data_IF_234892721080
#
_entry.id   IF_234892721080
#
_cell.length_a   1.000
_cell.length_b   1.000
_cell.length_c   1.000
_cell.angle_alpha   90.00
_cell.angle_beta   90.00
_cell.angle_gamma   90.00
#
_symmetry.space_group_name_H-M   'P 1'
#
loop_
_entity.id
_entity.type
_entity.pdbx_description
1 polymer ?
#
# COMPACT_ATOMS: atom_id res chain seq x y z
N UNK A 1 -65.03 -40.19 48.85
CA UNK A 1 -64.02 -41.18 47.49
C UNK A 1 -62.68 -40.61 47.85
N UNK A 2 -62.01 -41.38 47.84
CA UNK A 2 -59.95 -41.43 47.84
C UNK A 2 -59.29 -40.84 46.64
N UNK A 3 -58.88 -39.74 47.15
CA UNK A 3 -57.71 -39.35 46.02
C UNK A 3 -56.64 -40.08 46.20
N UNK A 4 -55.81 -40.66 45.74
CA UNK A 4 -54.68 -41.04 45.43
C UNK A 4 -53.81 -39.75 44.81
N UNK A 5 -53.10 -39.93 46.46
CA UNK A 5 -51.72 -39.09 46.10
C UNK A 5 -50.66 -40.19 45.72
N UNK A 6 -50.67 -39.51 44.33
CA UNK A 6 -49.21 -40.09 43.28
C UNK A 6 -48.24 -39.45 43.54
N UNK A 7 -47.08 -40.13 44.72
CA UNK A 7 -45.65 -39.87 44.34
C UNK A 7 -44.90 -40.26 43.25
N UNK A 8 -44.55 -39.03 42.40
CA UNK A 8 -43.75 -39.07 41.39
C UNK A 8 -42.55 -39.59 41.95
N UNK A 9 -42.14 -40.62 42.03
CA UNK A 9 -40.75 -41.08 42.04
C UNK A 9 -39.48 -40.37 41.54
N UNK A 10 -38.95 -39.25 41.83
CA UNK A 10 -37.87 -38.63 41.03
C UNK A 10 -36.58 -39.97 41.23
N UNK A 11 -36.24 -40.82 40.24
CA UNK A 11 -35.27 -41.46 39.99
C UNK A 11 -34.02 -40.68 39.84
N UNK A 12 -33.59 -40.46 41.24
CA UNK A 12 -31.79 -39.59 41.10
C UNK A 12 -31.36 -40.68 40.75
N UNK A 13 -30.32 -40.01 39.49
CA UNK A 13 -29.35 -40.61 38.31
C UNK A 13 -28.66 -40.72 39.31
N UNK A 14 -28.05 -42.35 39.46
CA UNK A 14 -27.30 -42.57 40.57
C UNK A 14 -25.61 -41.95 40.11
N UNK A 15 -24.87 -41.59 40.86
CA UNK A 15 -23.77 -40.84 40.69
C UNK A 15 -22.53 -41.53 39.42
N UNK A 16 -22.81 -42.60 39.48
CA UNK A 16 -22.15 -43.82 38.48
C UNK A 16 -22.99 -43.41 37.18
N UNK A 17 -24.43 -42.80 36.87
CA UNK A 17 -25.30 -42.68 35.64
C UNK A 17 -24.70 -41.30 35.10
N UNK A 18 -24.71 -39.93 36.39
CA UNK A 18 -24.16 -39.10 36.07
C UNK A 18 -22.67 -38.85 35.10
N UNK A 19 -22.22 -39.52 35.99
CA UNK A 19 -20.31 -39.50 35.35
C UNK A 19 -20.27 -40.40 33.87
N UNK A 20 -21.35 -41.16 33.50
CA UNK A 20 -21.22 -41.70 31.87
C UNK A 20 -22.10 -40.55 31.02
N UNK A 21 -22.86 -39.70 31.84
CA UNK A 21 -23.58 -38.85 31.11
C UNK A 21 -22.72 -37.35 30.73
N UNK A 22 -21.85 -37.32 31.89
CA UNK A 22 -21.12 -36.31 31.77
C UNK A 22 -19.81 -36.50 31.01
N UNK A 23 -19.35 -38.03 31.03
CA UNK A 23 -18.09 -38.62 30.13
C UNK A 23 -18.41 -38.63 28.46
N UNK A 24 -19.88 -38.93 28.16
CA UNK A 24 -20.59 -38.74 26.64
C UNK A 24 -20.47 -37.27 26.06
N UNK A 25 -21.00 -36.45 26.90
CA UNK A 25 -21.14 -35.11 26.87
C UNK A 25 -19.96 -34.33 26.65
N UNK A 26 -18.95 -34.51 27.77
CA UNK A 26 -17.45 -34.37 26.99
C UNK A 26 -16.93 -34.59 26.15
N UNK A 27 -16.78 -35.77 25.41
CA UNK A 27 -16.51 -36.49 24.05
C UNK A 27 -17.29 -36.50 23.05
N UNK A 28 -18.24 -35.47 23.49
CA UNK A 28 -19.34 -34.84 22.26
C UNK A 28 -18.46 -33.63 21.78
N UNK A 29 -18.15 -32.77 22.53
CA UNK A 29 -17.76 -31.16 22.98
C UNK A 29 -16.52 -31.30 22.36
N UNK A 30 -15.85 -32.08 23.01
CA UNK A 30 -14.11 -32.56 22.22
C UNK A 30 -14.00 -32.51 20.68
N UNK A 31 -15.11 -33.35 20.43
CA UNK A 31 -15.15 -33.88 18.77
C UNK A 31 -15.90 -32.47 18.14
N UNK A 32 -16.29 -31.43 18.74
CA UNK A 32 -16.73 -30.30 17.90
C UNK A 32 -16.08 -29.38 17.52
N UNK A 33 -14.97 -29.19 18.58
CA UNK A 33 -13.96 -28.50 19.25
C UNK A 33 -13.17 -28.31 18.36
N UNK A 34 -12.78 -29.47 17.26
CA UNK A 34 -11.81 -29.36 16.20
C UNK A 34 -12.13 -28.71 14.63
N UNK A 35 -13.17 -28.52 14.72
CA UNK A 35 -13.66 -27.75 13.46
C UNK A 35 -13.15 -26.49 13.12
N UNK A 36 -12.14 -26.47 12.56
CA UNK A 36 -11.49 -25.28 11.15
C UNK A 36 -10.62 -24.77 11.93
N UNK A 37 -9.26 -24.93 13.25
CA UNK A 37 -8.41 -23.94 12.79
C UNK A 37 -7.75 -23.45 11.45
N UNK A 38 -7.74 -22.79 11.28
CA UNK A 38 -6.74 -21.67 10.06
C UNK A 38 -5.27 -22.34 10.12
N UNK A 39 -4.70 -22.94 9.23
CA UNK A 39 -3.46 -23.42 9.06
C UNK A 39 -2.88 -22.66 8.24
N UNK A 40 -1.54 -21.97 8.73
CA UNK A 40 -0.30 -21.53 8.13
C UNK A 40 -0.05 -22.24 6.85
N UNK A 41 0.20 -23.44 6.93
CA UNK A 41 0.36 -24.52 5.93
C UNK A 41 -0.59 -24.95 4.57
N UNK A 42 -0.03 -25.15 3.39
CA UNK A 42 -0.66 -25.11 2.39
C UNK A 42 -1.84 -26.49 2.55
N UNK A 43 -3.20 -26.14 1.81
CA UNK A 43 -3.44 -27.04 2.65
C UNK A 43 -3.73 -28.54 1.95
N UNK A 44 -4.68 -29.13 2.73
CA UNK A 44 -3.89 -30.98 2.65
C UNK A 44 -4.30 -30.78 1.19
N UNK A 45 -3.92 -31.63 0.35
CA UNK A 45 -4.76 -32.19 -1.17
C UNK A 45 -4.25 -33.40 -1.45
N UNK A 46 -5.68 -34.23 -1.10
CA UNK A 46 -5.17 -35.68 -1.13
C UNK A 46 -5.01 -36.32 -2.44
N UNK A 47 -5.89 -35.65 -3.37
CA UNK A 47 -5.12 -36.52 -4.83
C UNK A 47 -4.29 -35.18 -5.78
N UNK A 48 -3.42 -35.35 -5.90
CA UNK A 48 -2.22 -34.06 -6.59
C UNK A 48 -2.38 -34.66 -8.52
N UNK A 49 -3.13 -35.90 -8.94
CA UNK A 49 -2.47 -35.95 -9.90
C UNK A 49 -2.58 -35.54 -11.12
N UNK A 50 -3.40 -34.03 -11.54
CA UNK A 50 -3.77 -33.35 -12.74
C UNK A 50 -3.02 -31.93 -12.02
N UNK A 51 -3.07 -31.52 -10.69
CA UNK A 51 -3.07 -30.17 -10.07
C UNK A 51 -1.37 -29.48 -11.00
N UNK A 52 -0.59 -30.49 -10.57
CA UNK A 52 0.68 -29.85 -11.00
C UNK A 52 1.23 -31.06 -12.18
N UNK A 53 0.72 -30.26 -13.61
CA UNK A 53 1.11 -30.77 -14.59
C UNK A 53 2.52 -31.04 -15.15
N UNK A 54 3.29 -31.98 -15.71
CA UNK A 54 4.89 -31.74 -16.52
C UNK A 54 4.65 -31.53 -17.89
N UNK A 55 3.84 -29.85 -17.95
CA UNK A 55 4.07 -28.78 -18.61
C UNK A 55 4.55 -27.58 -17.66
N UNK A 56 5.17 -26.54 -18.52
CA UNK A 56 5.39 -25.50 -17.55
C UNK A 56 4.67 -24.16 -18.11
N UNK A 57 3.78 -23.85 -17.23
CA UNK A 57 2.82 -22.77 -17.28
C UNK A 57 3.74 -21.16 -17.44
N UNK A 58 2.97 -20.35 -18.05
CA UNK A 58 3.82 -18.59 -17.74
C UNK A 58 4.04 -18.59 -16.27
N UNK A 59 5.49 -18.08 -16.18
CA UNK A 59 5.60 -17.34 -14.67
C UNK A 59 6.04 -19.08 -13.54
N UNK A 60 5.30 -19.59 -14.42
CA UNK A 60 5.97 -21.43 -13.05
C UNK A 60 7.69 -21.34 -13.32
N UNK A 61 7.85 -21.79 -12.06
CA UNK A 61 9.10 -22.30 -11.31
C UNK A 61 9.97 -23.41 -12.70
N UNK A 62 10.97 -23.45 -12.90
CA UNK A 62 11.64 -24.60 -13.79
C UNK A 62 13.05 -24.49 -13.25
N UNK A 63 13.66 -25.49 -12.87
CA UNK A 63 14.69 -25.82 -11.99
C UNK A 63 15.83 -26.28 -13.13
N UNK A 64 15.15 -26.36 -14.70
CA UNK A 64 16.34 -26.74 -15.62
C UNK A 64 17.50 -26.06 -15.82
N UNK A 65 16.71 -24.31 -16.02
CA UNK A 65 17.42 -23.35 -15.77
C UNK A 65 18.20 -22.57 -14.74
N UNK A 66 19.67 -21.96 -14.60
CA UNK A 66 20.15 -21.67 -13.91
C UNK A 66 18.99 -20.50 -12.84
N UNK A 67 18.69 -19.51 -13.78
CA UNK A 67 17.69 -18.35 -12.85
C UNK A 67 16.54 -18.95 -12.62
N UNK A 68 15.40 -20.20 -12.61
CA UNK A 68 14.49 -21.03 -12.14
C UNK A 68 13.39 -20.45 -13.22
N UNK A 69 13.43 -19.36 -13.92
CA UNK A 69 12.18 -19.18 -15.12
C UNK A 69 11.88 -19.86 -16.20
N UNK A 70 10.64 -20.83 -16.06
CA UNK A 70 10.12 -21.04 -17.41
C UNK A 70 9.78 -20.63 -18.52
N UNK A 71 9.73 -18.95 -18.26
CA UNK A 71 9.94 -17.83 -19.55
C UNK A 71 11.33 -17.55 -19.85
N UNK A 72 11.09 -18.08 -21.13
CA UNK A 72 12.84 -17.52 -21.61
C UNK A 72 12.41 -16.02 -22.06
N UNK A 73 13.57 -15.16 -22.01
CA UNK A 73 13.19 -14.28 -23.21
C UNK A 73 13.87 -14.58 -24.16
N UNK A 74 13.55 -13.79 -25.49
CA UNK A 74 13.32 -14.07 -27.11
C UNK A 74 14.65 -13.35 -27.05
N UNK A 75 15.73 -14.05 -28.07
CA UNK A 75 17.03 -13.73 -28.14
C UNK A 75 16.62 -12.07 -29.27
N UNK A 76 17.40 -11.00 -29.09
CA UNK A 76 17.46 -9.94 -29.36
C UNK A 76 17.11 -10.28 -30.94
N UNK A 77 16.70 -9.03 -31.88
CA UNK A 77 16.35 -9.06 -32.84
C UNK A 77 15.25 -9.62 -32.90
N UNK A 78 14.60 -10.44 -32.32
CA UNK A 78 13.48 -11.23 -33.10
C UNK A 78 12.22 -10.72 -32.86
N UNK A 79 11.65 -10.87 -34.23
CA UNK A 79 10.20 -9.97 -34.71
C UNK A 79 9.24 -11.06 -34.70
N UNK A 80 8.01 -10.98 -33.86
CA UNK A 80 7.04 -11.85 -34.03
C UNK A 80 6.08 -12.04 -35.11
N UNK A 81 5.18 -12.89 -35.57
CA UNK A 81 4.43 -12.94 -36.95
C UNK A 81 3.33 -12.04 -36.42
N UNK A 82 2.86 -10.64 -37.04
CA UNK A 82 2.07 -10.12 -37.18
C UNK A 82 2.39 -8.95 -36.16
N UNK A 83 3.83 -8.58 -35.58
CA UNK A 83 4.33 -7.64 -34.90
C UNK A 83 5.55 -7.00 -35.42
N UNK A 84 5.54 -6.70 -37.11
CA UNK A 84 6.78 -6.30 -37.65
C UNK A 84 6.49 -4.50 -37.48
N UNK A 85 5.39 -3.82 -36.52
CA UNK A 85 5.70 -2.79 -36.14
C UNK A 85 5.69 -1.54 -37.18
N UNK A 86 5.45 -2.01 -38.53
CA UNK A 86 5.69 -1.20 -39.63
C UNK A 86 5.36 0.14 -39.63
N UNK A 87 4.39 0.57 -39.01
CA UNK A 87 3.95 2.20 -38.79
C UNK A 87 4.86 2.89 -37.45
N UNK A 88 5.49 3.22 -37.99
CA UNK A 88 6.92 4.28 -36.79
C UNK A 88 5.92 5.14 -36.15
N UNK A 89 5.12 5.73 -36.61
CA UNK A 89 4.46 6.96 -36.12
C UNK A 89 3.35 6.17 -35.45
N UNK A 90 2.74 4.91 -35.08
CA UNK A 90 2.40 4.84 -34.36
C UNK A 90 2.48 3.90 -33.04
N UNK A 91 3.47 2.90 -33.53
CA UNK A 91 4.57 2.11 -32.59
C UNK A 91 5.78 3.15 -31.76
N UNK A 92 6.19 3.90 -32.32
CA UNK A 92 7.13 4.70 -31.79
C UNK A 92 7.35 6.15 -31.64
N UNK A 93 5.96 7.13 -32.20
CA UNK A 93 5.53 8.35 -32.24
C UNK A 93 6.75 9.38 -33.23
N UNK A 94 7.35 8.55 -33.95
CA UNK A 94 8.56 9.47 -34.95
C UNK A 94 7.81 9.19 -36.40
N UNK A 95 8.14 10.21 -36.89
CA UNK A 95 7.81 10.23 -39.04
C UNK A 95 9.11 9.84 -38.92
N UNK A 96 9.05 9.44 -40.57
CA UNK A 96 10.11 9.03 -41.37
C UNK A 96 11.22 9.60 -41.18
N UNK A 97 11.37 10.68 -40.78
CA UNK A 97 12.94 11.36 -40.70
C UNK A 97 13.98 10.96 -38.76
N UNK A 98 12.57 10.31 -38.41
CA UNK A 98 12.87 10.03 -36.53
C UNK A 98 12.33 11.38 -35.97
N UNK A 99 12.09 12.23 -36.75
CA UNK A 99 11.93 13.68 -35.16
C UNK A 99 10.22 12.97 -34.28
N UNK A 100 10.09 13.62 -33.37
CA UNK A 100 8.62 12.81 -33.07
C UNK A 100 7.75 13.89 -34.13
N UNK A 101 6.56 13.16 -34.18
CA UNK A 101 5.10 13.33 -34.51
C UNK A 101 4.42 14.52 -33.54
N UNK A 102 3.80 15.55 -34.19
CA UNK A 102 3.25 16.34 -33.55
C UNK A 102 1.78 16.33 -33.05
N UNK A 103 1.17 15.43 -33.45
CA UNK A 103 -0.47 14.85 -33.55
C UNK A 103 0.23 13.52 -33.09
N UNK A 104 -1.15 13.08 -32.26
CA UNK A 104 -1.85 11.60 -32.25
C UNK A 104 -2.17 11.25 -33.42
N UNK A 105 -1.83 10.19 -34.29
CA UNK A 105 -1.95 9.06 -35.53
C UNK A 105 -2.94 8.56 -35.41
N UNK A 106 -4.47 8.83 -34.61
CA UNK A 106 -5.40 7.95 -34.49
C UNK A 106 -6.31 8.94 -33.92
N UNK A 107 -8.06 8.64 -34.45
CA UNK A 107 -9.24 9.39 -34.13
C UNK A 107 -9.82 9.68 -32.52
N UNK A 108 -9.73 10.61 -32.32
CA UNK A 108 -10.13 11.19 -31.39
C UNK A 108 -11.22 10.86 -31.07
N UNK A 109 -12.05 9.62 -30.43
CA UNK A 109 -13.41 9.05 -29.87
C UNK A 109 -13.36 9.93 -28.53
N UNK A 110 -14.67 10.16 -28.02
CA UNK A 110 -15.35 10.22 -26.88
C UNK A 110 -14.38 8.49 -25.57
N UNK A 111 -15.22 7.69 -26.37
CA UNK A 111 -14.52 6.44 -25.90
C UNK A 111 -13.24 6.22 -25.35
N UNK A 112 -12.44 7.05 -26.72
CA UNK A 112 -11.06 6.63 -26.14
C UNK A 112 -10.17 7.71 -25.33
N UNK A 113 -10.57 9.01 -25.11
CA UNK A 113 -10.54 9.98 -24.22
C UNK A 113 -10.75 8.74 -22.78
N UNK A 114 -11.77 8.65 -22.72
CA UNK A 114 -12.36 8.13 -21.34
C UNK A 114 -11.32 6.59 -21.34
N UNK A 115 -11.14 5.99 -21.77
CA UNK A 115 -9.93 4.66 -21.94
C UNK A 115 -8.45 5.43 -21.60
N UNK A 116 -7.96 6.39 -22.04
CA UNK A 116 -6.85 7.32 -21.64
C UNK A 116 -7.34 7.65 -20.11
N UNK A 117 -8.52 8.16 -20.04
CA UNK A 117 -8.36 8.55 -18.30
C UNK A 117 -8.37 7.08 -16.98
N UNK A 118 -8.58 6.19 -17.64
CA UNK A 118 -8.93 4.93 -16.97
C UNK A 118 -6.97 4.02 -17.16
N UNK A 119 -6.25 4.59 -17.98
CA UNK A 119 -5.15 4.08 -17.95
C UNK A 119 -4.30 4.84 -16.94
N UNK A 120 -4.47 6.64 -17.31
CA UNK A 120 -3.79 7.36 -16.51
C UNK A 120 -4.03 6.95 -14.99
N UNK A 121 -5.46 6.67 -14.80
CA UNK A 121 -5.38 7.06 -12.99
C UNK A 121 -4.76 5.16 -12.34
N UNK A 122 -4.58 4.43 -13.51
CA UNK A 122 -3.76 3.67 -13.00
C UNK A 122 -2.51 3.09 -13.00
N UNK A 123 -1.57 4.18 -14.05
CA UNK A 123 -0.35 3.89 -14.18
C UNK A 123 0.22 5.12 -13.28
N UNK A 124 -0.25 5.94 -14.01
CA UNK A 124 0.46 7.40 -13.91
C UNK A 124 0.42 8.28 -12.59
N UNK A 125 -1.42 8.38 -12.77
CA UNK A 125 -1.56 9.21 -10.95
C UNK A 125 -0.42 9.22 -9.80
N UNK A 126 -0.50 7.87 -9.32
CA UNK A 126 0.37 7.45 -8.33
C UNK A 126 2.08 8.90 -7.92
N UNK A 127 2.36 8.98 -9.30
CA UNK A 127 3.18 10.04 -9.72
C UNK A 127 3.05 11.51 -10.07
N UNK A 128 2.23 11.36 -11.01
CA UNK A 128 1.66 12.74 -11.62
C UNK A 128 0.35 13.47 -10.64
N UNK A 129 0.04 12.74 -10.19
CA UNK A 129 -1.46 12.95 -9.68
C UNK A 129 -2.84 13.20 -10.49
N UNK A 130 -3.75 13.53 -9.92
CA UNK A 130 -5.07 13.42 -10.59
C UNK A 130 -5.49 13.98 -11.79
N UNK A 131 -4.74 15.45 -11.34
CA UNK A 131 -4.80 16.62 -11.92
C UNK A 131 -3.62 16.80 -12.70
N UNK A 132 -2.50 16.08 -12.66
CA UNK A 132 -1.44 15.87 -13.84
C UNK A 132 -0.01 17.24 -13.24
N UNK A 133 -0.26 17.79 -11.93
CA UNK A 133 0.40 18.74 -11.38
C UNK A 133 1.67 17.82 -10.89
N UNK A 134 1.66 17.34 -10.64
CA UNK A 134 3.41 16.58 -9.82
C UNK A 134 3.35 15.73 -8.75
N UNK A 135 2.35 16.34 -8.22
CA UNK A 135 1.92 15.37 -6.60
C UNK A 135 0.70 14.42 -6.68
N UNK A 136 1.25 13.42 -7.40
CA UNK A 136 1.52 12.01 -7.05
C UNK A 136 1.19 11.81 -5.31
N UNK A 137 0.99 10.37 -4.55
CA UNK A 137 0.91 10.34 -3.34
C UNK A 137 2.06 9.81 -3.34
N UNK A 138 2.99 9.51 -4.62
CA UNK A 138 4.26 9.04 -4.15
C UNK A 138 5.14 10.36 -3.86
N UNK A 139 4.87 10.71 -4.61
CA UNK A 139 5.41 12.60 -4.77
C UNK A 139 5.62 13.28 -3.21
N UNK A 140 4.74 13.19 -2.64
CA UNK A 140 4.48 13.67 -1.34
C UNK A 140 4.62 13.37 0.04
N UNK A 141 5.00 12.08 -0.02
CA UNK A 141 5.57 11.08 1.09
C UNK A 141 6.92 11.07 1.41
N UNK A 142 7.54 12.18 0.94
CA UNK A 142 9.24 12.47 1.24
C UNK A 142 9.77 11.38 0.70
N UNK A 143 9.91 10.11 0.31
CA UNK A 143 10.15 8.98 -0.01
C UNK A 143 11.80 9.00 -1.06
N UNK A 144 12.02 10.27 -1.50
CA UNK A 144 13.64 10.42 -1.59
C UNK A 144 13.68 10.27 -3.52
N UNK A 145 12.35 10.58 -4.05
CA UNK A 145 12.33 10.28 -5.51
C UNK A 145 12.51 11.68 -6.04
N UNK A 146 12.86 11.99 -7.33
CA UNK A 146 13.08 13.10 -7.84
C UNK A 146 11.45 13.88 -8.06
N UNK A 147 11.16 14.68 -7.84
CA UNK A 147 9.51 14.95 -8.59
C UNK A 147 9.56 15.16 -9.69
N UNK A 148 7.98 14.38 -10.11
CA UNK A 148 7.79 14.63 -11.36
C UNK A 148 7.40 16.29 -11.88
N UNK A 149 7.58 16.01 -13.55
CA UNK A 149 7.43 17.62 -13.97
C UNK A 149 5.89 17.77 -13.68
N UNK A 150 4.95 18.62 -13.46
CA UNK A 150 3.74 19.00 -13.88
C UNK A 150 3.48 18.98 -15.57
N UNK A 151 2.24 18.95 -15.87
CA UNK A 151 2.18 18.72 -17.42
C UNK A 151 1.50 20.16 -17.74
N UNK A 152 1.30 20.80 -16.63
CA UNK A 152 0.88 22.47 -16.71
C UNK A 152 2.23 23.63 -17.24
N UNK A 153 3.28 22.74 -17.12
CA UNK A 153 4.87 23.68 -17.42
C UNK A 153 4.90 23.75 -18.81
N UNK A 154 4.58 25.23 -19.29
CA UNK A 154 4.43 25.50 -20.74
C UNK A 154 5.76 24.62 -21.51
N UNK A 155 6.74 23.72 -21.23
CA UNK A 155 7.85 23.19 -21.36
C UNK A 155 7.09 22.25 -21.77
N UNK A 156 6.12 21.50 -21.30
CA UNK A 156 5.64 20.24 -21.23
C UNK A 156 4.46 20.53 -22.09
N UNK A 157 4.02 21.17 -22.48
CA UNK A 157 2.87 21.64 -23.48
C UNK A 157 3.46 21.91 -24.60
N UNK A 158 4.59 22.30 -24.99
CA UNK A 158 5.26 23.00 -26.00
C UNK A 158 5.86 21.01 -26.94
N UNK A 159 5.93 20.30 -25.95
CA UNK A 159 6.55 18.97 -26.86
C UNK A 159 5.21 18.52 -27.72
N UNK A 160 5.88 17.73 -28.36
CA UNK A 160 5.13 17.18 -29.73
C UNK A 160 4.34 16.18 -29.17
N UNK A 161 3.40 15.32 -29.63
CA UNK A 161 2.64 14.16 -28.73
C UNK A 161 3.48 12.90 -28.92
N UNK A 162 3.87 12.80 -30.03
CA UNK A 162 4.84 11.62 -30.01
C UNK A 162 6.12 11.79 -28.96
N UNK A 163 6.92 13.08 -28.35
CA UNK A 163 7.70 12.53 -27.70
C UNK A 163 6.80 12.24 -25.98
N UNK A 164 5.82 12.81 -25.98
CA UNK A 164 5.15 12.22 -24.60
C UNK A 164 4.90 10.63 -24.83
N UNK A 165 4.51 10.60 -25.58
CA UNK A 165 4.56 9.22 -26.11
C UNK A 165 5.95 8.16 -25.56
N UNK A 166 6.75 8.48 -26.44
CA UNK A 166 8.11 8.16 -26.15
C UNK A 166 8.78 8.13 -24.69
N UNK A 167 8.31 9.07 -23.95
CA UNK A 167 8.48 9.13 -22.68
C UNK A 167 8.07 8.09 -21.96
N UNK A 168 6.45 7.63 -22.26
CA UNK A 168 5.80 6.54 -21.22
C UNK A 168 6.57 4.98 -21.86
N UNK A 169 7.09 5.51 -23.15
CA UNK A 169 7.39 3.53 -24.02
C UNK A 169 8.41 4.01 -23.84
N UNK A 170 9.81 4.66 -23.81
CA UNK A 170 10.95 4.65 -23.42
C UNK A 170 11.73 4.92 -21.68
N UNK A 171 10.39 5.85 -21.12
CA UNK A 171 11.13 6.11 -20.03
C UNK A 171 11.71 7.19 -20.11
N UNK A 172 12.02 7.85 -19.19
CA UNK A 172 12.69 9.31 -18.94
C UNK A 172 13.38 9.81 -17.82
N UNK A 173 14.92 9.72 -17.71
CA UNK A 173 15.66 9.62 -16.78
C UNK A 173 15.27 8.69 -15.65
N UNK A 174 14.77 9.20 -14.39
CA UNK A 174 14.09 8.46 -13.20
C UNK A 174 12.53 7.61 -13.48
N UNK A 175 12.07 8.50 -14.40
CA UNK A 175 10.92 7.68 -15.22
C UNK A 175 11.26 6.60 -15.95
N UNK A 176 10.65 5.63 -15.54
CA UNK A 176 10.75 3.79 -15.71
C UNK A 176 9.92 3.81 -17.29
N UNK A 177 10.59 2.74 -18.15
CA UNK A 177 9.30 2.34 -19.46
C UNK A 177 8.22 1.67 -18.63
N UNK A 178 6.99 1.69 -19.51
CA UNK A 178 5.71 1.43 -18.95
C UNK A 178 5.37 0.51 -20.59
N UNK A 179 6.33 0.47 -21.50
CA UNK A 179 6.34 -0.41 -22.61
C UNK A 179 5.65 -2.10 -22.48
N UNK A 180 5.61 -2.26 -21.18
CA UNK A 180 5.62 -4.02 -20.90
C UNK A 180 4.33 -3.66 -20.51
N UNK A 181 3.91 -2.65 -19.54
CA UNK A 181 2.43 -2.60 -19.13
C UNK A 181 1.48 -2.35 -19.76
N UNK A 182 1.72 -1.25 -20.20
CA UNK A 182 0.85 -0.46 -21.36
C UNK A 182 0.86 -0.54 -23.03
N UNK A 183 -0.15 -0.80 -23.12
CA UNK A 183 -0.70 -1.64 -24.95
C UNK A 183 -0.01 0.12 -25.40
N UNK A 184 0.14 0.01 -26.65
CA UNK A 184 0.15 0.87 -27.92
C UNK A 184 -0.49 1.93 -28.02
N UNK A 185 -1.92 1.39 -28.34
CA UNK A 185 -2.95 2.20 -27.88
C UNK A 185 -3.50 3.22 -26.85
N UNK A 186 -3.31 1.99 -25.63
CA UNK A 186 -3.64 3.25 -24.83
C UNK A 186 -2.42 4.08 -23.97
N UNK A 187 -1.42 3.80 -24.59
CA UNK A 187 0.23 4.55 -24.51
C UNK A 187 -0.74 6.22 -25.49
N UNK A 188 -1.41 6.28 -26.43
CA UNK A 188 -2.01 7.16 -27.28
C UNK A 188 -2.72 7.93 -26.65
N UNK A 189 -3.63 6.91 -25.93
CA UNK A 189 -4.96 7.15 -24.88
C UNK A 189 -4.48 8.39 -23.92
N UNK A 190 -3.50 7.66 -23.12
CA UNK A 190 -2.41 8.23 -22.27
C UNK A 190 -2.68 9.94 -22.17
N UNK A 191 -1.47 9.98 -23.73
CA UNK A 191 -1.29 11.16 -24.72
C UNK A 191 -2.35 12.22 -24.58
N UNK A 192 -3.96 11.75 -25.58
CA UNK A 192 -4.78 12.18 -25.35
C UNK A 192 -5.14 13.07 -24.31
N UNK A 193 -5.38 11.93 -22.93
CA UNK A 193 -5.51 12.70 -22.00
C UNK A 193 -5.08 13.33 -20.94
N UNK A 194 -3.83 13.21 -21.19
CA UNK A 194 -2.57 14.44 -21.00
C UNK A 194 -2.74 15.59 -21.09
N UNK A 195 -3.25 15.65 -22.90
CA UNK A 195 -3.55 17.23 -23.69
C UNK A 195 -4.55 17.75 -22.84
N UNK A 196 -5.93 16.52 -22.82
CA UNK A 196 -7.10 17.29 -22.09
C UNK A 196 -6.33 17.90 -20.72
N UNK A 197 -6.01 17.21 -19.91
CA UNK A 197 -5.66 17.46 -18.62
C UNK A 197 -5.00 18.91 -18.83
N UNK A 198 -3.55 19.16 -19.71
CA UNK A 198 -3.57 20.74 -20.37
C UNK A 198 -4.83 21.64 -20.35
N UNK A 199 -5.39 21.40 -21.47
CA UNK A 199 -6.86 22.42 -21.43
C UNK A 199 -7.54 22.40 -20.06
N UNK A 200 -7.79 21.32 -19.51
CA UNK A 200 -8.54 21.60 -18.49
C UNK A 200 -7.95 22.90 -17.40
N UNK A 201 -7.00 23.35 -17.47
CA UNK A 201 -6.26 24.07 -16.43
C UNK A 201 -6.12 25.48 -17.42
N UNK A 202 -6.25 25.73 -18.50
CA UNK A 202 -5.81 26.90 -19.76
C UNK A 202 -7.46 27.09 -20.27
N UNK A 203 -8.15 26.70 -20.41
CA UNK A 203 -9.80 26.89 -20.92
C UNK A 203 -9.92 28.02 -19.89
N UNK A 204 -10.32 29.08 -21.46
CA UNK A 204 -10.71 30.06 -20.65
C UNK A 204 -12.65 29.97 -20.06
N UNK A 205 -13.68 30.37 -19.42
CA UNK A 205 -14.68 30.54 -18.70
C UNK A 205 -15.75 31.13 -20.30
N UNK A 206 -15.41 31.65 -21.11
CA UNK A 206 -15.97 32.36 -22.42
C UNK A 206 -16.01 30.94 -23.05
N UNK A 207 -15.00 30.35 -23.53
CA UNK A 207 -14.39 29.03 -24.01
C UNK A 207 -15.51 27.88 -23.80
N UNK A 208 -15.70 27.58 -22.24
CA UNK A 208 -16.72 26.32 -21.10
C UNK A 208 -17.54 26.97 -21.88
N UNK A 209 -18.16 28.38 -22.07
CA UNK A 209 -19.74 28.60 -22.48
C UNK A 209 -20.06 27.97 -23.85
N UNK A 210 -19.39 27.65 -24.61
CA UNK A 210 -19.21 26.92 -25.83
C UNK A 210 -19.86 25.84 -26.13
N UNK A 211 -19.57 25.24 -24.91
CA UNK A 211 -19.54 23.37 -24.99
C UNK A 211 -20.59 23.51 -23.63
N UNK A 212 -21.96 24.69 -23.39
CA UNK A 212 -22.97 24.40 -22.85
C UNK A 212 -22.87 24.04 -21.48
N UNK A 213 -21.25 23.52 -20.66
CA UNK A 213 -20.61 23.63 -19.57
C UNK A 213 -21.36 24.37 -18.31
N UNK A 214 -22.77 23.74 -17.29
CA UNK A 214 -22.74 24.14 -16.31
C UNK A 214 -22.00 25.11 -15.62
N UNK A 215 -20.98 25.78 -14.72
CA UNK A 215 -20.13 25.58 -14.25
C UNK A 215 -20.22 25.88 -12.70
N UNK A 216 -21.40 26.61 -13.07
CA UNK A 216 -22.35 26.90 -11.30
C UNK A 216 -22.96 25.55 -10.46
N UNK A 217 -23.20 24.54 -11.58
CA UNK A 217 -23.45 23.11 -11.14
C UNK A 217 -22.47 22.37 -10.71
N UNK A 218 -21.45 22.77 -11.38
CA UNK A 218 -19.98 22.16 -11.00
C UNK A 218 -19.23 22.31 -10.08
N UNK A 219 -19.20 23.95 -9.70
CA UNK A 219 -18.84 24.48 -8.63
C UNK A 219 -19.34 23.78 -7.22
N UNK A 220 -21.16 24.08 -7.24
CA UNK A 220 -21.35 23.83 -6.01
C UNK A 220 -21.50 21.97 -5.73
N UNK A 221 -21.12 21.51 -6.97
CA UNK A 221 -21.05 19.84 -6.59
C UNK A 221 -19.29 19.90 -6.25
N UNK A 222 -18.26 20.12 -6.29
CA UNK A 222 -16.78 20.20 -6.03
C UNK A 222 -17.27 20.52 -4.52
N UNK A 223 -17.49 22.23 -4.22
CA UNK A 223 -18.21 22.55 -2.58
C UNK A 223 -18.69 21.85 -1.63
N UNK A 224 -19.47 20.87 -2.03
CA UNK A 224 -20.47 19.94 -1.61
C UNK A 224 -19.34 18.65 -1.04
N UNK A 225 -18.22 17.93 -2.26
CA UNK A 225 -17.87 16.81 -2.29
C UNK A 225 -16.56 17.30 -1.26
N UNK A 226 -16.21 18.26 -1.06
CA UNK A 226 -15.15 19.18 -0.22
C UNK A 226 -15.65 19.32 0.91
N UNK A 227 -16.69 19.71 1.31
CA UNK A 227 -17.67 19.76 2.77
C UNK A 227 -17.47 18.26 3.17
N UNK A 228 -17.76 17.28 2.55
CA UNK A 228 -18.03 15.95 2.97
C UNK A 228 -16.66 15.37 2.78
N UNK A 229 -15.75 15.83 2.46
CA UNK A 229 -14.12 15.00 2.83
C UNK A 229 -13.97 15.88 4.13
N UNK A 230 -13.83 17.26 3.99
CA UNK A 230 -13.76 18.18 5.41
C UNK A 230 -13.86 17.51 6.45
N UNK A 231 -15.44 17.19 6.53
CA UNK A 231 -16.80 16.56 7.92
C UNK A 231 -16.12 14.89 8.20
N UNK A 232 -15.31 14.17 7.07
CA UNK A 232 -15.00 13.08 6.98
C UNK A 232 -13.55 13.01 7.83
N UNK A 233 -12.82 14.25 7.09
CA UNK A 233 -11.40 14.29 8.01
C UNK A 233 -11.46 14.94 9.54
N UNK A 234 -12.60 15.66 9.59
CA UNK A 234 -12.54 16.57 11.00
C UNK A 234 -13.36 15.01 11.88
N UNK A 235 -14.27 13.98 11.38
CA UNK A 235 -14.23 13.10 12.57
C UNK A 235 -13.42 12.24 12.56
N UNK A 236 -12.36 12.06 11.46
CA UNK A 236 -11.04 11.45 11.84
C UNK A 236 -10.17 12.07 12.96
N UNK A 237 -10.12 12.85 12.85
CA UNK A 237 -9.63 13.81 14.01
C UNK A 237 -9.94 13.87 15.04
N UNK A 238 -11.65 14.09 14.93
CA UNK A 238 -12.09 13.70 16.17
C UNK A 238 -12.46 12.52 16.86
N UNK A 239 -12.22 11.41 16.43
CA UNK A 239 -11.55 9.83 16.85
C UNK A 239 -10.64 10.02 17.02
N UNK A 240 -9.86 10.78 16.77
CA UNK A 240 -7.74 10.66 17.51
C UNK A 240 -8.41 11.15 18.95
N UNK A 241 -8.96 12.33 18.86
CA UNK A 241 -9.22 13.04 19.94
C UNK A 241 -10.02 12.32 21.35
N UNK A 242 -10.55 11.56 20.97
CA UNK A 242 -11.04 10.42 21.62
C UNK A 242 -11.04 9.42 22.07
N UNK A 243 -9.54 9.24 21.02
CA UNK A 243 -8.81 7.98 21.64
C UNK A 243 -7.95 7.90 22.78
N UNK A 244 -8.35 7.31 24.00
CA UNK A 244 -7.35 7.38 24.94
C UNK A 244 -6.71 6.18 24.95
N UNK A 245 -5.22 7.00 25.16
CA UNK A 245 -3.88 6.25 24.88
C UNK A 245 -3.99 4.78 25.73
N UNK A 246 -3.78 3.64 25.45
CA UNK A 246 -3.69 2.03 25.88
C UNK A 246 -2.74 1.32 25.03
N UNK A 247 -2.56 0.03 26.64
CA UNK A 247 -1.68 -1.07 25.82
C UNK A 247 -2.07 -1.31 24.90
N UNK A 248 -3.50 -1.73 24.82
CA UNK A 248 -3.57 -2.83 22.83
C UNK A 248 -3.53 -1.84 21.99
N UNK A 249 -3.95 -0.36 22.02
CA UNK A 249 -3.47 0.22 20.61
C UNK A 249 -2.09 0.33 20.58
N UNK A 250 -1.08 0.27 21.74
CA UNK A 250 0.53 0.58 21.20
C UNK A 250 0.97 -1.11 20.60
N UNK A 251 0.47 -2.05 21.29
CA UNK A 251 0.75 -3.45 20.10
C UNK A 251 0.17 -2.89 18.87
N UNK A 252 -1.05 -3.09 18.64
CA UNK A 252 -2.27 -2.65 17.33
C UNK A 252 -1.06 -1.67 16.56
N UNK A 253 -0.28 -0.78 16.75
CA UNK A 253 0.55 0.18 16.07
C UNK A 253 2.07 -0.37 16.19
N UNK A 254 2.44 -1.27 16.41
CA UNK A 254 3.65 -1.44 16.98
C UNK A 254 3.31 -2.63 16.06
N UNK A 255 2.47 -3.52 15.36
CA UNK A 255 2.48 -4.41 14.85
C UNK A 255 2.28 -3.91 13.43
N UNK A 256 1.29 -2.72 12.80
CA UNK A 256 0.52 -1.96 12.00
C UNK A 256 1.94 -1.37 11.07
N UNK A 257 3.30 -1.42 11.75
CA UNK A 257 4.34 -0.24 11.67
C UNK A 257 5.27 -1.45 11.29
N UNK A 258 5.02 -2.81 11.96
CA UNK A 258 5.98 -3.33 11.98
C UNK A 258 7.32 -3.48 12.68
N UNK A 259 7.31 -2.84 14.03
CA UNK A 259 8.75 -2.34 14.82
C UNK A 259 8.97 -3.66 15.53
N UNK A 260 8.10 -4.62 15.88
CA UNK A 260 8.89 -5.95 16.11
C UNK A 260 9.84 -6.62 14.80
N UNK A 261 9.66 -6.33 13.88
CA UNK A 261 10.87 -6.93 12.41
C UNK A 261 12.52 -6.05 13.29
N UNK A 262 12.28 -5.15 14.07
CA UNK A 262 14.10 -4.73 13.97
C UNK A 262 13.60 -4.91 15.51
N UNK A 263 12.96 -4.48 16.56
CA UNK A 263 12.96 -4.81 18.31
C UNK A 263 12.25 -5.63 18.40
N UNK A 264 13.09 -6.62 19.55
CA UNK A 264 12.81 -7.46 20.41
C UNK A 264 11.70 -7.10 21.47
N UNK A 265 10.94 -8.02 22.06
CA UNK A 265 10.36 -7.96 23.53
C UNK A 265 10.84 -9.28 24.48
N UNK A 266 11.59 -10.37 24.03
CA UNK A 266 11.82 -11.15 24.63
C UNK A 266 13.20 -11.05 24.80
N UNK A 267 14.15 -9.91 24.85
CA UNK A 267 15.74 -9.47 25.26
C UNK A 267 16.73 -10.03 24.30
N UNK A 268 16.34 -10.31 23.39
CA UNK A 268 17.38 -10.87 22.01
C UNK A 268 17.42 -9.63 21.47
N UNK A 269 18.98 -9.24 21.48
CA UNK A 269 19.42 -8.74 20.28
C UNK A 269 19.41 -8.70 18.52
N UNK A 270 18.79 -7.58 18.14
CA UNK A 270 18.19 -7.31 16.69
C UNK A 270 18.63 -6.32 16.42
N UNK A 271 18.12 -5.60 15.18
CA UNK A 271 19.05 -4.52 14.42
C UNK A 271 18.34 -3.10 15.13
N UNK A 272 17.23 -3.26 16.03
CA UNK A 272 17.46 -2.68 17.03
C UNK A 272 17.35 -3.03 18.63
N UNK A 273 17.79 -1.88 19.51
CA UNK A 273 17.67 -2.27 20.84
C UNK A 273 15.70 -3.13 21.07
N UNK A 274 16.65 -4.05 22.51
CA UNK A 274 15.57 -4.72 22.90
C UNK A 274 14.67 -3.52 23.80
N UNK A 275 13.18 -3.91 24.34
CA UNK A 275 12.23 -3.15 25.03
C UNK A 275 12.07 -3.65 25.75
N UNK A 276 12.52 -5.04 26.15
CA UNK A 276 12.69 -5.75 27.67
C UNK A 276 13.60 -4.85 28.32
N UNK A 277 12.81 -4.43 29.32
CA UNK A 277 13.38 -3.66 30.88
C UNK A 277 14.15 -2.29 29.91
N UNK A 278 13.67 -1.94 28.81
CA UNK A 278 14.39 -0.86 28.08
C UNK A 278 13.94 1.03 29.10
N UNK A 279 12.48 0.62 29.64
CA UNK A 279 11.90 2.01 30.31
C UNK A 279 12.73 2.39 31.46
N UNK A 280 12.64 3.44 31.70
CA UNK A 280 13.46 3.70 32.92
C UNK A 280 14.85 3.43 33.04
N UNK A 281 15.49 2.92 32.50
CA UNK A 281 17.05 2.08 32.43
C UNK A 281 17.74 3.35 32.25
N UNK A 282 19.07 3.44 32.68
CA UNK A 282 20.31 4.38 32.18
C UNK A 282 21.06 3.47 31.18
N UNK A 283 21.28 4.44 30.10
CA UNK A 283 22.13 4.03 28.70
C UNK A 283 22.95 5.35 28.17
N UNK A 284 23.90 4.98 27.98
CA UNK A 284 24.86 5.99 26.90
C UNK A 284 24.16 6.08 25.94
N UNK A 285 23.98 6.69 25.64
CA UNK A 285 23.47 7.93 24.12
C UNK A 285 24.59 8.68 23.24
N UNK A 286 24.50 8.94 22.10
CA UNK A 286 25.32 9.70 21.01
C UNK A 286 24.57 10.93 20.01
N UNK A 287 24.52 12.11 21.35
CA UNK A 287 24.13 13.04 20.53
C UNK A 287 24.01 13.17 18.83
N UNK A 288 23.51 14.02 18.01
CA UNK A 288 23.49 14.34 16.80
C UNK A 288 24.61 15.00 16.74
N UNK A 289 25.32 15.77 17.26
CA UNK A 289 26.64 16.28 17.69
C UNK A 289 28.00 15.50 17.80
N UNK A 290 27.72 14.03 18.20
CA UNK A 290 28.79 13.19 18.57
C UNK A 290 29.00 13.26 20.17
N UNK A 291 28.39 14.13 20.57
CA UNK A 291 28.73 13.76 22.56
C UNK A 291 27.81 12.98 22.90
N UNK A 292 28.77 11.88 23.68
CA UNK A 292 28.60 10.76 24.29
C UNK A 292 28.00 11.47 25.75
N UNK A 293 26.70 10.87 25.97
CA UNK A 293 25.49 11.37 27.11
C UNK A 293 25.04 10.31 27.52
N UNK A 294 24.86 9.99 29.79
CA UNK A 294 23.88 9.12 29.87
C UNK A 294 22.64 10.03 30.17
N UNK A 295 21.52 9.28 29.55
CA UNK A 295 20.25 9.27 29.65
C UNK A 295 19.50 8.60 29.86
N UNK A 296 18.26 8.98 30.94
CA UNK A 296 16.89 7.79 31.33
C UNK A 296 16.22 7.45 30.59
N UNK A 297 15.93 6.47 30.35
CA UNK A 297 14.83 6.17 29.39
C UNK A 297 13.48 6.28 29.22
N UNK A 298 13.18 7.78 29.83
CA UNK A 298 11.96 8.19 30.33
C UNK A 298 11.14 8.17 29.03
N UNK A 299 9.58 8.82 29.39
CA UNK A 299 9.06 9.10 28.33
C UNK A 299 9.04 9.61 27.09
N UNK A 300 9.61 10.94 27.42
CA UNK A 300 10.58 12.04 26.63
C UNK A 300 11.29 11.41 25.59
N UNK A 301 12.19 10.19 26.21
CA UNK A 301 13.00 9.67 25.69
C UNK A 301 12.79 8.67 24.40
N UNK A 302 11.43 8.50 24.95
CA UNK A 302 11.09 7.48 24.08
C UNK A 302 10.24 7.91 22.66
N UNK A 303 9.62 9.16 23.28
CA UNK A 303 8.87 9.74 22.17
C UNK A 303 9.74 10.38 21.19
N UNK A 304 11.15 10.89 21.49
CA UNK A 304 11.87 11.60 20.64
C UNK A 304 12.95 10.45 19.83
N UNK A 305 12.60 9.50 20.30
CA UNK A 305 13.28 8.16 19.97
C UNK A 305 12.78 7.88 18.44
N UNK A 306 10.94 7.64 18.73
CA UNK A 306 10.09 7.33 17.37
C UNK A 306 9.99 8.40 16.26
N UNK A 307 10.16 9.92 17.00
CA UNK A 307 9.64 11.01 15.68
C UNK A 307 11.37 11.25 15.31
N UNK A 308 12.34 11.19 16.10
CA UNK A 308 13.71 11.63 15.74
C UNK A 308 14.64 10.75 16.30
N UNK A 309 14.68 9.47 15.46
CA UNK A 309 15.26 8.26 16.03
C UNK A 309 17.02 8.56 15.79
N UNK A 310 17.36 9.50 14.74
CA UNK A 310 18.92 9.96 14.46
C UNK A 310 19.20 11.22 15.73
N UNK A 311 18.58 11.78 16.74
CA UNK A 311 18.80 13.03 17.49
C UNK A 311 19.50 12.29 19.13
N UNK A 312 19.27 10.81 19.44
CA UNK A 312 19.79 10.39 20.58
C UNK A 312 20.01 8.81 20.11
N UNK A 313 21.60 8.29 19.92
CA UNK A 313 21.27 6.94 19.38
C UNK A 313 22.02 5.98 20.25
N UNK A 314 21.61 5.28 21.05
CA UNK A 314 22.21 3.87 21.70
C UNK A 314 23.62 3.93 21.16
N UNK A 315 24.66 4.00 22.31
CA UNK A 315 26.20 3.62 21.54
C UNK A 315 26.28 2.18 20.60
N UNK A 316 26.02 1.10 21.18
CA UNK A 316 25.77 -0.17 20.74
C UNK A 316 24.92 -0.49 18.75
N UNK A 317 24.43 1.13 18.94
CA UNK A 317 23.18 1.16 17.80
C UNK A 317 23.91 2.30 16.53
N UNK A 318 25.17 2.51 16.26
CA UNK A 318 25.83 3.32 15.50
C UNK A 318 25.57 3.51 14.09
N UNK A 319 24.17 2.32 13.50
CA UNK A 319 24.05 2.52 12.01
C UNK A 319 22.93 3.22 12.42
N UNK A 320 22.48 3.62 12.88
CA UNK A 320 20.71 4.56 12.94
C UNK A 320 19.70 4.50 11.66
N UNK A 321 19.59 2.81 11.61
CA UNK A 321 18.65 2.79 10.61
C UNK A 321 17.20 2.59 11.14
N UNK A 322 17.00 2.78 12.39
CA UNK A 322 15.34 3.40 12.51
C UNK A 322 15.02 4.85 11.63
N UNK A 323 13.65 4.61 11.22
CA UNK A 323 13.20 5.37 9.97
C UNK A 323 12.33 6.28 11.14
N UNK A 324 12.08 7.74 10.99
CA UNK A 324 11.27 8.62 11.56
C UNK A 324 9.51 7.98 11.65
N UNK A 325 8.70 8.07 12.57
CA UNK A 325 7.80 7.69 12.78
C UNK A 325 6.63 9.31 13.51
N UNK A 326 7.19 10.40 12.54
CA UNK A 326 6.78 11.64 12.76
C UNK A 326 5.08 11.79 12.43
N UNK A 327 4.26 10.79 11.50
CA UNK A 327 3.55 10.63 11.39
C UNK A 327 2.11 10.54 12.18
N UNK A 328 2.54 9.63 13.24
CA UNK A 328 1.81 8.94 13.97
C UNK A 328 1.39 10.06 14.81
N UNK A 329 0.04 9.54 15.15
CA UNK A 329 -0.86 10.96 16.32
C UNK A 329 0.16 10.72 17.88
N UNK A 330 -0.23 12.06 18.43
CA UNK A 330 0.53 11.53 19.86
C UNK A 330 -0.24 10.75 20.45
N UNK A 331 -1.65 10.44 20.56
CA UNK A 331 -2.01 9.38 20.96
C UNK A 331 -1.76 7.97 20.41
N UNK A 332 -1.57 7.78 19.69
CA UNK A 332 -0.33 6.45 18.91
C UNK A 332 0.78 6.16 19.92
N UNK A 333 1.44 7.31 19.80
CA UNK A 333 2.76 7.57 20.27
C UNK A 333 3.20 7.36 21.77
N UNK A 334 1.51 7.89 22.65
CA UNK A 334 1.62 8.00 24.18
C UNK A 334 1.02 6.28 23.85
N UNK A 335 0.58 5.46 23.06
CA UNK A 335 -0.05 4.09 23.41
C UNK A 335 1.15 3.60 23.41
N UNK A 336 2.07 3.71 22.49
CA UNK A 336 3.46 2.37 21.91
C UNK A 336 4.18 3.18 23.56
N UNK A 337 4.38 4.25 23.97
CA UNK A 337 5.11 3.92 25.17
C UNK A 337 4.27 3.35 26.42
N UNK A 338 3.18 3.54 26.39
CA UNK A 338 2.23 2.79 27.17
C UNK A 338 2.48 1.30 27.42
N UNK A 339 2.06 0.97 26.31
CA UNK A 339 2.68 -0.58 25.86
C UNK A 339 3.88 -1.04 26.56
N UNK A 340 5.63 0.04 25.99
CA UNK A 340 6.77 -0.44 26.28
C UNK A 340 7.10 -0.35 27.75
N UNK A 341 6.03 0.42 28.73
CA UNK A 341 6.01 0.47 30.40
C UNK A 341 5.45 -0.91 30.70
N UNK A 342 4.48 -1.41 29.71
CA UNK A 342 3.88 -2.58 30.22
C UNK A 342 4.56 -4.17 30.16
N UNK A 343 5.35 -3.84 29.33
CA UNK A 343 6.45 -4.68 29.09
C UNK A 343 7.47 -5.13 30.27
N UNK A 344 7.71 -4.32 31.19
CA UNK A 344 8.44 -4.48 32.46
C UNK A 344 7.72 -5.37 33.48
N UNK A 345 6.75 -5.45 33.42
CA UNK A 345 5.76 -6.53 34.57
C UNK A 345 5.63 -7.79 34.79
#
# INVERSE_FOLDING_TARGET
MTKKNSQISRSGMNFKGLLKTVGLFAIGVSLTACQGQISEKPPVHPNMNMDQQLRYEAQEENNFFADGRAMRQPVEGTVARGFANTDAAYYEGVDENGDYIQNIPIDLTKSFLYRGKERYEIYCTPCHGQTGAGDGIIMEGNYGYVPAPSFHDQRIQDLPDGALYSAIYNGVRTMPSYATQVKVEDRWAIVAYIRALQESQNISEEELAEYEVDIDALQAKASQAQAQADSVAAAREADQETMEASVSMGADVIAANACGTCHSEDGSAGIGPTWQGLFGSEAQVVTAEGETITVTKDEDYMRESIVEPSAKKPVDYAQAVMASYSYLSDVEIESIVLYLKNLEN
#
